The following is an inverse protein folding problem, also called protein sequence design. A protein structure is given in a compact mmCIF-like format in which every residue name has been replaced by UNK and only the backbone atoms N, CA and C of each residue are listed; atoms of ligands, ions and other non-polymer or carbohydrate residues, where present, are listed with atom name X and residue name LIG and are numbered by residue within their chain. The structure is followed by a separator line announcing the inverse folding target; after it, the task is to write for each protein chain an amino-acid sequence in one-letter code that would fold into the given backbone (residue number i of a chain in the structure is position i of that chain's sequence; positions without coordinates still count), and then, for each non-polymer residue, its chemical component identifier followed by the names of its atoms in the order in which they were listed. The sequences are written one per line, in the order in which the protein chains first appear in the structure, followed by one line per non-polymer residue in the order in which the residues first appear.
data_IF_040402817956
#
_entry.id   IF_040402817956
#
_cell.length_a   1.000
_cell.length_b   1.000
_cell.length_c   1.000
_cell.angle_alpha   90.00
_cell.angle_beta   90.00
_cell.angle_gamma   90.00
#
_symmetry.space_group_name_H-M   'P 1'
#
loop_
_entity.id
_entity.type
_entity.pdbx_description
1 polymer ?
#
# COMPACT_ATOMS: atom_id res chain seq x y z
N UNK A 1 0.59 17.78 15.05
CA UNK A 1 0.95 17.23 14.88
C UNK A 1 1.44 17.74 13.03
N UNK A 2 2.00 18.02 12.38
CA UNK A 2 2.69 18.97 11.79
C UNK A 2 2.02 19.23 10.23
N UNK A 3 1.70 20.38 9.50
CA UNK A 3 0.81 21.02 8.76
C UNK A 3 1.95 21.11 7.71
N UNK A 4 2.75 19.69 7.34
CA UNK A 4 4.02 19.21 5.96
C UNK A 4 2.79 19.18 5.07
N UNK A 5 3.46 20.19 3.68
CA UNK A 5 3.36 20.16 2.57
C UNK A 5 3.34 18.39 2.46
N UNK A 6 3.18 18.07 0.74
CA UNK A 6 3.18 16.73 0.17
C UNK A 6 3.66 16.98 -1.31
N UNK A 7 4.46 16.98 -1.12
CA UNK A 7 5.06 17.10 -3.07
C UNK A 7 4.67 16.01 -3.85
N UNK A 8 4.46 16.14 -4.87
CA UNK A 8 3.61 15.28 -5.80
C UNK A 8 3.72 15.86 -7.39
N UNK A 9 4.34 15.07 -8.58
CA UNK A 9 4.22 15.27 -9.80
C UNK A 9 2.83 16.45 -9.84
N UNK A 10 2.69 16.94 -11.33
CA UNK A 10 1.78 17.60 -11.66
C UNK A 10 0.76 16.91 -11.92
N UNK A 11 0.99 15.70 -12.56
CA UNK A 11 -0.07 14.62 -13.26
C UNK A 11 -0.61 14.23 -12.08
N UNK A 12 -0.22 13.47 -10.60
CA UNK A 12 -0.50 13.14 -9.51
C UNK A 12 -1.26 14.47 -8.77
N UNK A 13 -0.94 15.46 -8.58
CA UNK A 13 -1.33 16.39 -8.48
C UNK A 13 -3.00 16.67 -8.64
N UNK A 14 -3.36 16.65 -9.89
CA UNK A 14 -4.29 16.83 -11.04
C UNK A 14 -5.28 15.96 -10.70
N UNK A 15 -5.00 14.28 -10.08
CA UNK A 15 -5.74 13.25 -9.86
C UNK A 15 -5.61 13.12 -8.82
N UNK A 16 -5.30 13.59 -7.27
CA UNK A 16 -5.34 13.60 -6.24
C UNK A 16 -6.49 14.77 -5.76
N UNK A 17 -6.73 15.97 -6.74
CA UNK A 17 -7.46 16.98 -6.59
C UNK A 17 -8.83 16.35 -7.06
N UNK A 18 -9.17 15.35 -7.79
CA UNK A 18 -10.15 14.61 -8.57
C UNK A 18 -10.92 13.79 -6.89
N UNK A 19 -10.16 13.73 -5.84
CA UNK A 19 -10.82 13.10 -4.75
C UNK A 19 -10.93 13.58 -3.66
N UNK A 20 -12.29 15.06 -4.18
CA UNK A 20 -12.99 15.58 -2.78
C UNK A 20 -12.59 15.93 -1.88
N UNK A 21 -10.93 15.76 -1.63
CA UNK A 21 -10.73 15.54 0.25
C UNK A 21 -9.94 17.49 0.05
N UNK A 22 -10.68 18.32 0.85
CA UNK A 22 -9.80 19.53 0.27
C UNK A 22 -8.90 19.49 1.67
N UNK A 23 -8.65 18.87 2.53
CA UNK A 23 -8.08 18.37 3.70
C UNK A 23 -6.34 18.08 2.99
N UNK A 24 -6.45 17.04 2.36
CA UNK A 24 -5.61 16.56 1.18
C UNK A 24 -5.32 17.69 0.19
N UNK A 25 -6.34 18.02 -0.45
CA UNK A 25 -5.28 19.26 -1.64
C UNK A 25 -5.05 20.46 -1.15
N UNK A 26 -5.15 21.10 -0.26
CA UNK A 26 -4.69 22.09 0.16
C UNK A 26 -3.14 22.32 0.76
N UNK A 27 -2.85 20.38 0.94
CA UNK A 27 -1.42 20.34 1.24
C UNK A 27 -0.56 19.94 0.21
N UNK A 28 -1.25 19.35 -0.69
CA UNK A 28 -0.38 19.20 -2.03
C UNK A 28 0.74 20.39 -2.83
N UNK A 29 1.20 20.34 -2.60
CA UNK A 29 2.83 20.90 -4.14
C UNK A 29 3.15 20.57 -5.03
N UNK A 30 3.90 21.53 -5.80
CA UNK A 30 4.19 20.73 -6.56
C UNK A 30 6.27 21.34 -7.22
N UNK A 31 6.41 21.86 -5.69
CA UNK A 31 7.25 22.80 -5.78
C UNK A 31 8.18 21.69 -4.43
N UNK A 32 9.26 21.12 -5.08
CA UNK A 32 9.97 19.82 -4.73
C UNK A 32 10.65 20.58 -2.93
N UNK A 33 11.72 21.97 -3.27
CA UNK A 33 12.14 22.02 -2.16
C UNK A 33 11.32 22.68 -0.92
N UNK A 34 10.44 22.71 -1.05
CA UNK A 34 9.29 23.14 -0.08
C UNK A 34 9.25 22.15 1.42
N UNK A 35 9.27 20.61 1.25
CA UNK A 35 9.09 19.93 1.63
C UNK A 35 9.84 18.37 1.83
N UNK A 36 10.37 18.46 2.67
CA UNK A 36 11.02 16.90 2.90
C UNK A 36 9.77 15.43 2.29
N UNK A 37 8.69 15.58 2.04
CA UNK A 37 7.67 14.67 2.24
C UNK A 37 7.08 14.44 0.72
N UNK A 38 7.86 13.55 0.01
CA UNK A 38 7.63 13.11 -1.38
C UNK A 38 6.95 11.75 -2.40
N UNK A 39 6.14 11.81 -2.85
CA UNK A 39 5.51 10.74 -3.15
C UNK A 39 5.99 10.85 -4.38
N UNK A 40 6.50 9.53 -4.53
CA UNK A 40 7.11 9.01 -5.98
C UNK A 40 6.02 7.68 -6.49
N UNK A 41 6.65 7.52 -7.78
CA UNK A 41 5.69 6.36 -8.40
C UNK A 41 6.16 4.84 -7.68
N UNK A 42 5.92 3.73 -7.42
CA UNK A 42 5.97 2.79 -6.98
C UNK A 42 7.31 2.11 -7.55
N UNK A 43 7.36 2.05 -8.71
CA UNK A 43 8.47 1.44 -9.66
C UNK A 43 9.42 2.30 -9.13
N UNK A 44 9.58 4.01 -8.83
CA UNK A 44 11.09 4.29 -7.88
C UNK A 44 11.44 3.92 -6.69
N UNK A 45 10.44 2.71 -6.27
CA UNK A 45 10.82 2.81 -4.33
C UNK A 45 11.58 1.71 -4.81
N UNK A 46 13.10 1.94 -5.46
CA UNK A 46 14.17 0.97 -5.17
C UNK A 46 15.17 1.59 -4.76
N UNK A 47 16.20 0.77 -4.18
CA UNK A 47 17.67 1.13 -3.68
C UNK A 47 18.72 2.09 -4.74
N UNK A 48 18.61 1.35 -5.98
CA UNK A 48 19.38 1.79 -7.12
C UNK A 48 18.73 3.99 -7.27
N UNK A 49 17.43 3.78 -8.10
CA UNK A 49 16.69 5.16 -8.39
C UNK A 49 16.69 6.23 -7.09
N UNK A 50 16.10 5.27 -5.82
CA UNK A 50 16.17 6.18 -4.53
C UNK A 50 17.54 6.81 -4.00
N UNK A 51 18.49 6.29 -4.35
CA UNK A 51 20.17 7.02 -4.14
C UNK A 51 20.63 7.92 -5.24
N UNK A 52 19.96 7.53 -6.39
CA UNK A 52 20.18 8.84 -7.72
C UNK A 52 19.42 9.81 -7.37
N UNK A 53 17.72 9.80 -6.69
CA UNK A 53 16.73 10.82 -6.45
C UNK A 53 17.57 11.73 -4.72
N UNK A 54 17.77 10.94 -4.13
CA UNK A 54 18.62 11.78 -2.93
C UNK A 54 19.92 12.87 -3.28
N UNK A 55 20.77 12.12 -4.02
CA UNK A 55 21.76 12.59 -4.20
C UNK A 55 21.59 14.45 -5.32
N UNK A 56 20.17 14.39 -5.77
CA UNK A 56 19.90 15.87 -6.01
C UNK A 56 19.51 16.81 -5.00
N UNK A 57 19.54 16.08 -3.71
CA UNK A 57 19.11 17.47 -2.68
C UNK A 57 20.07 17.17 -1.85
N UNK A 58 21.41 16.96 -2.28
CA UNK A 58 23.15 17.00 -1.74
C UNK A 58 23.37 18.41 -1.47
N UNK A 59 23.54 19.19 0.01
CA UNK A 59 24.00 18.88 0.88
C UNK A 59 23.16 18.86 1.71
N UNK A 60 21.27 19.36 1.36
CA UNK A 60 20.32 19.46 2.43
C UNK A 60 19.84 18.00 2.91
N UNK A 61 19.74 16.84 2.25
CA UNK A 61 19.01 15.68 3.18
C UNK A 61 20.59 14.90 3.23
N UNK A 62 21.10 13.87 3.87
CA UNK A 62 21.93 13.12 4.01
C UNK A 62 21.58 11.51 4.17
N UNK A 63 20.00 11.22 4.38
CA UNK A 63 19.48 10.25 4.19
C UNK A 63 17.76 10.47 4.04
N UNK A 64 17.38 8.74 3.48
CA UNK A 64 16.28 8.94 2.70
C UNK A 64 15.54 7.67 3.20
N UNK A 65 14.16 7.66 3.70
CA UNK A 65 13.41 6.95 4.33
C UNK A 65 12.07 6.84 3.46
N UNK A 66 12.47 5.50 2.69
CA UNK A 66 11.25 4.98 1.81
C UNK A 66 9.88 4.05 2.46
N UNK A 67 8.79 4.18 2.15
CA UNK A 67 7.84 3.27 2.27
C UNK A 67 7.27 2.83 1.27
N UNK A 68 7.19 1.73 0.93
CA UNK A 68 6.74 0.54 0.09
C UNK A 68 5.62 0.49 0.52
N UNK A 69 4.11 0.95 0.25
CA UNK A 69 3.01 0.43 0.89
C UNK A 69 2.61 -0.93 -0.40
N UNK A 70 2.46 -2.28 0.36
CA UNK A 70 2.41 -3.47 -0.29
C UNK A 70 1.22 -4.48 0.29
N UNK A 71 0.33 -5.06 -0.58
CA UNK A 71 -0.64 -6.16 -0.26
C UNK A 71 0.20 -6.99 0.59
N UNK A 72 -0.84 -8.09 1.08
CA UNK A 72 -0.34 -9.51 1.52
C UNK A 72 0.59 -9.88 1.64
N UNK A 73 0.97 -9.97 0.25
CA UNK A 73 2.36 -11.13 -0.15
C UNK A 73 3.52 -10.44 0.26
N UNK A 74 3.42 -9.26 1.05
CA UNK A 74 4.91 -9.12 1.37
C UNK A 74 4.82 -9.10 2.69
N UNK A 75 3.77 -9.90 3.37
CA UNK A 75 3.74 -10.11 5.04
C UNK A 75 4.15 -11.48 5.81
N UNK A 76 3.88 -12.18 4.42
CA UNK A 76 4.23 -13.64 4.56
C UNK A 76 6.12 -13.74 5.22
N UNK A 77 6.91 -12.58 4.52
CA UNK A 77 8.73 -12.14 4.83
C UNK A 77 8.81 -11.87 5.70
N UNK A 78 7.92 -10.92 6.28
CA UNK A 78 7.74 -10.43 7.25
C UNK A 78 7.58 -10.21 8.66
N UNK A 79 7.25 -12.09 9.03
CA UNK A 79 5.96 -12.88 10.05
C UNK A 79 4.95 -11.69 10.50
N UNK A 80 4.55 -12.38 11.52
CA UNK A 80 2.91 -11.95 11.99
C UNK A 80 2.79 -10.57 12.57
N UNK A 81 3.84 -9.96 12.54
CA UNK A 81 3.95 -8.90 13.25
C UNK A 81 4.76 -7.35 12.81
N UNK A 82 3.98 -6.00 13.16
CA UNK A 82 4.33 -5.05 12.02
C UNK A 82 5.42 -4.44 13.18
N UNK A 83 6.18 -5.21 13.95
CA UNK A 83 7.07 -4.83 14.82
C UNK A 83 8.40 -5.47 14.26
N UNK A 84 8.28 -6.42 13.69
CA UNK A 84 9.41 -6.99 12.96
C UNK A 84 9.78 -6.67 11.45
N UNK A 85 9.31 -5.46 10.81
CA UNK A 85 9.57 -5.15 9.56
C UNK A 85 10.91 -4.90 9.61
N UNK A 86 11.86 -5.28 9.07
CA UNK A 86 12.83 -4.41 8.45
C UNK A 86 13.29 -3.79 7.76
N UNK A 87 13.89 -3.05 7.86
CA UNK A 87 14.11 -2.41 6.32
C UNK A 87 15.18 -3.29 5.51
N UNK A 88 15.06 -2.47 3.99
CA UNK A 88 16.15 -2.59 3.09
C UNK A 88 17.16 -1.53 3.16
N UNK A 89 18.42 -1.80 3.64
CA UNK A 89 19.08 -0.56 3.75
C UNK A 89 20.16 -0.31 2.44
N UNK A 90 20.37 0.74 1.96
CA UNK A 90 21.50 0.48 1.51
C UNK A 90 22.48 2.26 1.37
N UNK A 91 23.28 2.73 1.27
CA UNK A 91 23.87 3.98 1.93
C UNK A 91 22.88 4.98 1.78
N UNK A 92 22.88 5.41 2.91
CA UNK A 92 21.68 6.42 3.25
C UNK A 92 20.37 6.04 2.44
N UNK A 93 20.08 5.20 2.47
CA UNK A 93 18.70 4.88 1.97
C UNK A 93 17.97 3.61 3.16
N UNK A 94 16.62 3.92 3.34
CA UNK A 94 16.26 2.68 4.13
C UNK A 94 14.75 2.86 3.55
N UNK A 95 14.39 1.27 2.92
CA UNK A 95 13.01 1.13 2.63
C UNK A 95 12.32 -0.09 3.22
N UNK A 96 11.05 0.72 3.89
CA UNK A 96 10.39 -0.22 4.37
C UNK A 96 9.26 -0.77 3.70
N UNK A 97 8.83 -2.10 3.44
CA UNK A 97 7.65 -2.40 2.92
C UNK A 97 6.46 -2.99 4.18
N UNK A 98 5.51 -2.36 3.87
CA UNK A 98 4.39 -1.95 5.13
C UNK A 98 3.33 -2.20 4.24
N UNK A 99 2.68 -3.82 5.62
CA UNK A 99 1.65 -4.24 4.56
C UNK A 99 0.60 -3.52 4.89
N UNK A 100 -0.04 -2.75 4.02
CA UNK A 100 -1.41 -2.00 3.88
C UNK A 100 -2.09 -2.38 2.82
N UNK A 101 -3.10 -2.97 2.81
CA UNK A 101 -4.15 -3.49 2.52
C UNK A 101 -5.48 -2.57 2.18
N UNK A 102 -6.40 -2.96 1.09
CA UNK A 102 -7.35 -1.84 0.83
C UNK A 102 -8.24 -3.71 0.25
N UNK A 103 -7.88 -4.68 0.75
CA UNK A 103 -8.57 -5.92 0.42
C UNK A 103 -9.19 -6.71 1.82
N UNK A 104 -10.09 -7.29 2.00
CA UNK A 104 -10.74 -8.07 3.26
C UNK A 104 -9.15 -8.85 2.91
N UNK A 105 -8.81 -9.26 4.23
CA UNK A 105 -8.38 -10.35 5.00
C UNK A 105 -9.42 -11.52 4.78
N UNK A 106 -8.79 -12.85 5.02
CA UNK A 106 -9.76 -14.23 4.77
C UNK A 106 -10.82 -13.79 6.00
N UNK A 107 -10.63 -13.74 7.40
CA UNK A 107 -11.23 -13.36 8.62
C UNK A 107 -12.22 -12.49 8.44
N UNK A 108 -11.99 -11.13 7.69
CA UNK A 108 -12.93 -10.41 7.60
C UNK A 108 -13.74 -10.63 6.50
N UNK A 109 -13.66 -11.49 5.66
CA UNK A 109 -14.52 -11.65 4.34
C UNK A 109 -15.29 -13.14 4.70
N UNK A 110 -14.81 -13.93 5.80
CA UNK A 110 -15.59 -15.04 6.33
C UNK A 110 -16.87 -14.43 7.27
N UNK A 111 -16.38 -13.25 8.10
CA UNK A 111 -16.94 -12.92 8.80
C UNK A 111 -18.47 -11.66 7.72
N UNK A 112 -18.43 -11.63 7.22
CA UNK A 112 -18.97 -10.32 6.32
C UNK A 112 -19.71 -11.23 5.72
N UNK A 113 -19.20 -12.07 5.65
CA UNK A 113 -20.31 -13.85 4.44
C UNK A 113 -21.22 -14.43 5.52
N UNK A 114 -20.91 -14.63 6.75
CA UNK A 114 -21.46 -15.51 7.98
C UNK A 114 -22.52 -14.32 8.32
N UNK A 115 -22.18 -12.93 8.46
CA UNK A 115 -23.26 -11.77 8.64
C UNK A 115 -23.91 -11.86 7.64
N UNK A 116 -23.76 -11.78 6.25
CA UNK A 116 -24.74 -11.22 5.56
C UNK A 116 -25.47 -13.14 5.40
N UNK A 117 -25.66 -13.47 4.88
CA UNK A 117 -26.08 -15.35 5.15
C UNK A 117 -26.89 -14.79 3.29
N UNK A 118 -25.23 -15.07 2.14
CA UNK A 118 -26.10 -14.71 1.07
C UNK A 118 -26.60 -15.71 0.63
N UNK A 119 -27.53 -16.07 -0.13
CA UNK A 119 -28.15 -17.36 -1.14
C UNK A 119 -27.17 -17.95 -2.06
N UNK A 120 -26.24 -17.32 -2.80
CA UNK A 120 -25.76 -17.68 -3.58
C UNK A 120 -24.08 -16.80 -3.49
N UNK A 121 -22.83 -17.13 -3.91
CA UNK A 121 -21.84 -16.59 -3.67
C UNK A 121 -21.27 -16.86 -5.27
N UNK A 122 -20.69 -15.25 -5.65
CA UNK A 122 -20.16 -15.99 -7.31
C UNK A 122 -18.31 -15.15 -7.49
N UNK A 123 -17.32 -15.56 -7.36
CA UNK A 123 -16.22 -14.80 -7.10
C UNK A 123 -15.90 -14.19 -8.29
N UNK A 124 -15.19 -13.05 -8.00
CA UNK A 124 -14.83 -12.08 -9.13
C UNK A 124 -13.12 -12.23 -9.26
N UNK A 125 -12.59 -12.22 -8.75
CA UNK A 125 -10.90 -12.33 -8.37
C UNK A 125 -10.63 -13.37 -8.14
N UNK A 126 -9.24 -14.10 -8.99
CA UNK A 126 -8.92 -15.50 -9.06
C UNK A 126 -9.62 -16.66 -9.53
N UNK A 127 -10.32 -15.62 -10.38
CA UNK A 127 -11.52 -17.14 -10.93
C UNK A 127 -10.55 -17.76 -12.24
N UNK A 128 -9.33 -17.60 -12.77
CA UNK A 128 -8.80 -17.60 -14.00
C UNK A 128 -7.90 -19.20 -13.79
N UNK A 129 -8.43 -19.92 -12.91
CA UNK A 129 -7.36 -21.41 -12.32
C UNK A 129 -9.67 -22.25 -11.76
N UNK A 130 -9.19 -23.03 -12.57
CA UNK A 130 -10.45 -23.75 -11.89
C UNK A 130 -9.81 -24.82 -10.68
N UNK A 131 -8.66 -25.09 -10.63
CA UNK A 131 -8.41 -25.19 -9.31
C UNK A 131 -8.47 -24.21 -7.88
N UNK A 132 -8.05 -23.24 -8.10
CA UNK A 132 -8.46 -22.16 -7.59
C UNK A 132 -9.70 -21.92 -7.14
N UNK A 133 -11.00 -21.95 -8.46
CA UNK A 133 -12.39 -21.97 -7.90
C UNK A 133 -12.89 -22.54 -7.35
N UNK A 134 -12.29 -24.08 -7.02
CA UNK A 134 -12.81 -25.34 -6.32
C UNK A 134 -12.17 -24.99 -5.17
N UNK A 135 -10.93 -24.31 -4.37
CA UNK A 135 -10.60 -24.00 -3.48
C UNK A 135 -11.55 -22.65 -3.02
N UNK A 136 -11.95 -21.93 -3.39
CA UNK A 136 -12.61 -20.92 -2.86
C UNK A 136 -14.32 -21.56 -2.62
N UNK A 137 -14.85 -22.41 -3.56
CA UNK A 137 -16.28 -22.48 -3.33
C UNK A 137 -16.09 -23.64 -1.94
N UNK A 138 -14.81 -24.36 -1.47
CA UNK A 138 -14.69 -25.27 -0.59
C UNK A 138 -15.29 -24.36 0.83
N UNK A 139 -14.57 -23.24 0.76
CA UNK A 139 -14.44 -21.81 1.99
C UNK A 139 -15.91 -21.58 1.70
N UNK A 140 -16.67 -20.87 0.49
CA UNK A 140 -17.66 -20.69 0.77
C UNK A 140 -19.37 -21.69 1.14
N UNK A 141 -18.59 -23.05 0.51
CA UNK A 141 -19.62 -23.58 1.60
C UNK A 141 -19.69 -23.85 2.75
N UNK A 142 -18.18 -23.96 3.58
CA UNK A 142 -18.19 -23.95 5.11
C UNK A 142 -18.53 -22.88 5.72
N UNK A 143 -18.35 -21.89 4.72
CA UNK A 143 -19.04 -20.60 5.77
C UNK A 143 -20.50 -19.89 6.03
N UNK A 144 -21.17 -20.81 5.03
CA UNK A 144 -22.58 -20.73 4.96
C UNK A 144 -23.24 -21.72 5.42
N UNK A 145 -22.73 -22.84 5.66
CA UNK A 145 -23.08 -23.80 6.27
C UNK A 145 -23.06 -24.00 7.84
N UNK A 146 -21.64 -22.82 8.78
CA UNK A 146 -21.51 -23.25 9.64
C UNK A 146 -22.52 -22.60 10.84
N UNK A 147 -23.51 -23.03 11.73
CA UNK A 147 -24.12 -22.27 12.56
C UNK A 147 -22.86 -21.85 13.89
#
# INVERSE_FOLDING_TARGET
MADTAIWVNSGRKRTLSLCEWPALTTRLTTDLACTPLHVLPIGHINPKKLKEYLARFTPRFKNLVALRPTGWTFSEKAGNGLSNIKPTQADGVSIYGIPYSEHSSYNELKEFVRFLRPQRIVPTVNIGSATKRQEMEKHFHMWTHTS
#
